data_IF_004557616109
#
_entry.id   IF_004557616109
#
_cell.length_a   1.000
_cell.length_b   1.000
_cell.length_c   1.000
_cell.angle_alpha   90.00
_cell.angle_beta   90.00
_cell.angle_gamma   90.00
#
_symmetry.space_group_name_H-M   'P 1'
#
loop_
_entity.id
_entity.type
_entity.pdbx_description
1 polymer ?
#
# COMPACT_ATOMS: atom_id res chain seq x y z
N UNK A 1 -29.95 -23.14 -61.76
CA UNK A 1 -29.34 -24.07 -60.75
C UNK A 1 -27.97 -23.66 -60.37
N UNK A 2 -27.55 -22.83 -59.01
CA UNK A 2 -26.65 -22.65 -58.50
C UNK A 2 -25.53 -23.05 -58.49
N UNK A 3 -24.14 -22.67 -59.00
CA UNK A 3 -23.08 -23.59 -58.48
C UNK A 3 -22.30 -22.97 -58.49
N UNK A 4 -21.55 -21.53 -57.22
CA UNK A 4 -20.29 -20.97 -56.96
C UNK A 4 -18.77 -21.76 -56.85
N UNK A 5 -17.97 -21.37 -57.20
CA UNK A 5 -16.50 -21.56 -57.05
C UNK A 5 -15.97 -20.50 -56.96
N UNK A 6 -15.01 -21.00 -55.87
CA UNK A 6 -13.89 -19.77 -55.43
C UNK A 6 -12.83 -19.69 -56.47
N UNK A 7 -12.10 -18.49 -56.56
CA UNK A 7 -10.96 -17.86 -56.83
C UNK A 7 -9.92 -17.86 -56.19
N UNK A 8 -8.76 -18.73 -56.67
CA UNK A 8 -7.72 -18.59 -55.60
C UNK A 8 -6.45 -17.94 -56.28
N UNK A 9 -5.63 -17.16 -55.59
CA UNK A 9 -4.61 -16.09 -55.85
C UNK A 9 -3.43 -17.17 -56.50
N UNK A 10 -2.52 -16.98 -57.52
CA UNK A 10 -1.33 -17.49 -57.25
C UNK A 10 -0.18 -17.17 -56.68
N UNK A 11 0.98 -18.21 -56.19
CA UNK A 11 2.22 -18.13 -55.95
C UNK A 11 2.97 -17.29 -56.60
N UNK A 12 4.16 -16.44 -56.40
CA UNK A 12 5.19 -16.00 -56.69
C UNK A 12 6.71 -16.34 -56.37
N UNK A 13 6.94 -17.31 -57.58
CA UNK A 13 8.21 -18.21 -57.06
C UNK A 13 9.57 -17.23 -57.83
N UNK A 14 10.42 -16.98 -57.06
CA UNK A 14 11.94 -16.32 -57.31
C UNK A 14 12.25 -15.71 -58.28
N UNK A 15 13.28 -14.59 -57.31
CA UNK A 15 14.37 -14.06 -57.94
C UNK A 15 15.02 -12.89 -57.47
N UNK A 16 15.71 -12.25 -56.93
CA UNK A 16 16.82 -11.86 -57.16
C UNK A 16 18.05 -12.62 -55.77
N UNK A 17 19.03 -13.57 -56.32
CA UNK A 17 20.02 -13.73 -55.47
C UNK A 17 20.97 -12.73 -55.90
N UNK A 18 21.59 -11.82 -54.64
CA UNK A 18 22.92 -11.06 -54.97
C UNK A 18 23.81 -12.00 -54.65
N UNK A 19 25.20 -12.54 -55.69
CA UNK A 19 26.01 -13.51 -55.41
C UNK A 19 27.17 -12.25 -54.94
N UNK A 20 27.66 -12.74 -54.01
CA UNK A 20 29.06 -12.26 -52.94
C UNK A 20 28.90 -12.23 -51.53
N UNK A 21 28.29 -12.75 -50.92
CA UNK A 21 28.33 -13.16 -49.36
C UNK A 21 27.90 -14.88 -49.06
N UNK A 22 29.78 -14.99 -48.62
CA UNK A 22 29.58 -16.56 -48.49
C UNK A 22 28.76 -16.37 -46.14
N UNK A 23 27.97 -16.89 -46.47
CA UNK A 23 27.86 -17.36 -45.06
C UNK A 23 28.73 -18.38 -44.23
N UNK A 24 29.42 -18.27 -43.23
CA UNK A 24 30.02 -19.21 -42.64
C UNK A 24 28.96 -20.64 -42.24
N UNK A 25 30.25 -21.36 -42.70
CA UNK A 25 29.73 -22.97 -42.23
C UNK A 25 29.19 -22.89 -40.60
N UNK A 26 28.15 -23.79 -40.35
CA UNK A 26 27.89 -24.63 -39.11
C UNK A 26 29.32 -25.10 -38.58
N UNK A 27 29.59 -25.20 -37.85
CA UNK A 27 30.35 -25.90 -36.93
C UNK A 27 29.38 -25.86 -35.60
N UNK A 28 29.55 -27.02 -35.32
CA UNK A 28 28.56 -28.09 -34.25
C UNK A 28 28.96 -26.95 -32.85
N UNK A 29 27.65 -26.60 -32.36
CA UNK A 29 27.65 -26.28 -30.62
C UNK A 29 26.72 -27.33 -29.99
N UNK A 30 27.33 -27.85 -28.77
CA UNK A 30 26.79 -28.98 -28.29
C UNK A 30 24.88 -28.48 -27.47
N UNK A 31 24.36 -30.10 -27.89
CA UNK A 31 22.56 -30.21 -27.16
C UNK A 31 22.37 -28.75 -26.28
N UNK A 32 21.65 -28.42 -26.36
CA UNK A 32 20.43 -27.36 -25.48
C UNK A 32 20.23 -28.27 -24.77
N UNK A 33 20.35 -27.82 -23.21
CA UNK A 33 19.76 -28.41 -21.91
C UNK A 33 18.37 -28.18 -22.23
N UNK A 34 18.09 -29.72 -22.40
CA UNK A 34 16.53 -30.07 -22.18
C UNK A 34 15.66 -29.77 -20.67
N UNK A 35 15.04 -28.51 -20.70
CA UNK A 35 14.65 -27.63 -19.61
C UNK A 35 13.46 -28.99 -18.68
N UNK A 36 14.06 -30.01 -18.23
CA UNK A 36 13.52 -30.47 -17.52
C UNK A 36 12.39 -29.75 -16.43
N UNK A 37 11.11 -30.36 -16.31
CA UNK A 37 9.48 -28.95 -16.10
C UNK A 37 9.98 -29.21 -14.06
N UNK A 38 11.16 -29.03 -13.67
CA UNK A 38 11.35 -29.46 -12.36
C UNK A 38 11.81 -28.39 -11.58
N UNK A 39 11.54 -27.62 -12.44
CA UNK A 39 12.71 -25.90 -11.93
C UNK A 39 11.85 -24.67 -12.09
N UNK A 40 10.37 -25.11 -11.58
CA UNK A 40 9.87 -23.90 -10.88
C UNK A 40 9.94 -23.88 -9.50
N UNK A 41 10.26 -22.72 -8.99
CA UNK A 41 10.54 -23.00 -7.59
C UNK A 41 8.85 -22.77 -7.35
N UNK A 42 8.32 -23.50 -6.24
CA UNK A 42 6.95 -24.31 -5.56
C UNK A 42 6.13 -22.81 -5.43
N UNK A 43 5.36 -22.69 -6.81
CA UNK A 43 4.77 -21.13 -6.76
C UNK A 43 3.70 -21.32 -5.37
N UNK A 44 4.46 -20.47 -4.24
CA UNK A 44 3.95 -20.45 -3.00
C UNK A 44 2.67 -19.99 -3.47
N UNK A 45 1.67 -21.05 -2.55
CA UNK A 45 0.45 -21.05 -2.98
C UNK A 45 -0.39 -19.87 -2.19
N UNK A 46 0.05 -18.97 -3.07
CA UNK A 46 -0.92 -17.37 -2.82
C UNK A 46 -2.09 -17.53 -2.59
N UNK A 47 -2.80 -17.82 -1.54
CA UNK A 47 -4.07 -18.02 -1.83
C UNK A 47 -5.05 -17.33 -2.17
N UNK A 48 -5.86 -17.39 -3.29
CA UNK A 48 -6.80 -16.29 -4.48
C UNK A 48 -7.99 -16.34 -3.93
N UNK A 49 -7.98 -16.79 -2.68
CA UNK A 49 -9.09 -16.94 -1.83
C UNK A 49 -9.25 -16.86 -0.71
N UNK A 50 -10.29 -17.21 0.36
CA UNK A 50 -10.84 -18.03 1.85
C UNK A 50 -10.16 -16.65 2.66
N UNK A 51 -9.25 -16.37 3.63
CA UNK A 51 -8.56 -15.91 4.79
C UNK A 51 -8.05 -14.35 4.11
N UNK A 52 -7.50 -14.43 2.67
CA UNK A 52 -7.14 -13.16 2.02
C UNK A 52 -8.40 -12.16 2.43
N UNK A 53 -9.81 -12.53 2.23
CA UNK A 53 -10.92 -12.13 2.11
C UNK A 53 -10.77 -10.83 3.30
N UNK A 54 -10.95 -11.79 4.83
CA UNK A 54 -11.08 -11.36 5.96
C UNK A 54 -9.74 -10.30 6.22
N UNK A 55 -8.71 -10.52 5.23
CA UNK A 55 -7.25 -9.56 5.85
C UNK A 55 -7.62 -8.30 4.91
N UNK A 56 -8.31 -8.15 3.97
CA UNK A 56 -8.82 -7.67 2.70
C UNK A 56 -10.00 -6.55 3.85
N UNK A 57 -10.76 -6.69 4.40
CA UNK A 57 -11.86 -6.20 4.99
C UNK A 57 -11.92 -6.15 6.38
N UNK A 58 -10.23 -6.24 7.13
CA UNK A 58 -9.68 -6.15 8.05
C UNK A 58 -9.06 -4.14 7.87
N UNK A 59 -8.00 -4.60 6.29
CA UNK A 59 -7.24 -3.67 6.09
C UNK A 59 -8.24 -2.73 5.63
N UNK A 60 -9.38 -2.57 4.91
CA UNK A 60 -10.34 -1.45 4.37
C UNK A 60 -10.76 -0.96 5.61
N UNK A 61 -11.59 -1.60 7.04
CA UNK A 61 -11.75 -0.82 8.25
C UNK A 61 -11.07 -0.04 9.14
N UNK A 62 -9.54 -0.25 8.88
CA UNK A 62 -8.01 0.35 9.62
C UNK A 62 -8.28 1.59 8.28
N UNK A 63 -8.10 1.35 7.17
CA UNK A 63 -8.30 2.38 6.22
C UNK A 63 -9.85 3.36 6.54
N UNK A 64 -10.55 2.93 6.55
CA UNK A 64 -12.12 3.72 6.87
C UNK A 64 -11.72 4.71 8.05
N UNK A 65 -11.02 4.24 9.33
CA UNK A 65 -10.73 4.88 10.40
C UNK A 65 -9.74 5.67 10.68
N UNK A 66 -8.78 5.51 10.34
CA UNK A 66 -7.26 5.94 9.98
C UNK A 66 -7.41 7.33 9.38
N UNK A 67 -7.47 7.09 7.82
CA UNK A 67 -7.29 7.63 6.45
C UNK A 67 -8.62 8.42 6.63
N UNK A 68 -10.13 7.83 7.10
CA UNK A 68 -10.95 8.80 7.83
C UNK A 68 -10.86 10.34 8.44
N UNK A 69 -10.49 9.86 9.80
CA UNK A 69 -9.54 10.88 10.79
C UNK A 69 -8.78 11.95 10.07
N UNK A 70 -7.77 11.76 8.78
CA UNK A 70 -7.14 12.32 8.41
C UNK A 70 -7.61 12.95 7.25
N UNK A 71 -8.43 12.60 7.04
CA UNK A 71 -9.54 14.06 5.85
C UNK A 71 -10.14 14.69 6.74
N UNK A 72 -11.15 13.93 7.74
CA UNK A 72 -11.50 15.12 8.77
C UNK A 72 -10.60 16.41 9.87
N UNK A 73 -9.79 16.24 9.35
CA UNK A 73 -8.53 17.08 10.08
C UNK A 73 -9.28 18.56 9.76
N UNK A 74 -9.81 18.67 8.45
CA UNK A 74 -10.23 19.76 7.69
C UNK A 74 -11.44 20.59 8.56
N UNK A 75 -12.25 19.85 9.46
CA UNK A 75 -13.13 19.77 10.09
C UNK A 75 -12.42 20.70 11.73
N UNK A 76 -11.42 19.29 12.15
CA UNK A 76 -10.60 20.11 13.57
C UNK A 76 -9.80 21.44 13.16
N UNK A 77 -9.54 21.28 11.87
CA UNK A 77 -8.56 22.80 11.80
C UNK A 77 -9.46 24.32 11.66
N UNK A 78 -10.81 24.45 11.35
CA UNK A 78 -11.87 25.14 11.48
C UNK A 78 -12.22 25.47 12.94
N UNK A 79 -12.15 24.30 13.62
CA UNK A 79 -12.47 24.55 15.38
C UNK A 79 -11.45 25.09 15.93
N UNK A 80 -9.96 25.06 15.49
CA UNK A 80 -8.45 25.39 16.46
C UNK A 80 -8.08 26.98 15.57
N UNK A 81 -8.44 26.60 14.48
CA UNK A 81 -8.72 28.56 14.24
C UNK A 81 -9.31 29.56 15.40
N UNK A 82 -10.56 29.07 15.55
CA UNK A 82 -11.48 29.38 16.44
C UNK A 82 -10.75 29.39 17.97
N UNK A 83 -10.47 28.61 18.27
CA UNK A 83 -10.04 28.82 19.26
C UNK A 83 -9.02 29.04 20.22
N UNK A 84 -7.76 29.07 18.93
CA UNK A 84 -6.19 30.02 19.05
C UNK A 84 -6.23 31.40 18.89
N UNK A 85 -7.68 31.51 17.90
CA UNK A 85 -7.52 32.80 17.40
C UNK A 85 -5.91 33.23 16.52
N UNK A 86 -5.32 32.12 16.21
CA UNK A 86 -4.20 31.58 15.42
C UNK A 86 -4.29 32.19 13.95
N UNK A 87 -2.96 32.63 13.52
CA UNK A 87 -2.84 32.55 11.71
C UNK A 87 -3.28 31.92 11.38
N UNK A 88 -4.05 31.54 10.40
CA UNK A 88 -4.59 30.35 9.48
C UNK A 88 -3.48 29.62 9.17
N UNK A 89 -2.37 29.81 8.97
CA UNK A 89 -1.03 29.01 8.32
C UNK A 89 -0.67 28.47 9.56
N UNK A 90 -0.43 29.09 10.43
CA UNK A 90 -0.20 28.01 11.79
C UNK A 90 -0.92 27.01 12.05
N UNK A 91 -2.35 26.74 11.92
CA UNK A 91 -3.09 25.99 12.34
C UNK A 91 -2.98 25.46 10.99
N UNK A 92 -2.84 24.95 10.01
CA UNK A 92 -2.46 24.20 8.64
C UNK A 92 -1.40 23.59 8.54
N UNK A 93 -0.51 24.33 8.76
CA UNK A 93 0.55 23.17 9.58
C UNK A 93 0.99 21.99 10.04
N UNK A 94 -0.23 21.75 11.45
CA UNK A 94 -0.79 20.93 11.81
C UNK A 94 -0.68 19.60 10.86
N UNK A 95 -2.07 20.08 10.20
CA UNK A 95 -2.20 18.64 9.00
C UNK A 95 -1.14 18.74 8.26
N UNK A 96 -0.49 19.79 7.39
CA UNK A 96 0.45 19.43 6.75
C UNK A 96 1.29 18.72 7.22
N UNK A 97 2.00 18.46 8.07
CA UNK A 97 2.50 18.02 9.21
C UNK A 97 2.01 16.42 9.23
N UNK A 98 1.31 15.92 9.42
CA UNK A 98 0.54 14.71 10.02
C UNK A 98 0.25 14.04 8.29
N UNK A 99 0.16 14.81 7.43
CA UNK A 99 -0.08 14.17 5.95
C UNK A 99 1.44 14.25 5.17
N UNK A 100 2.34 14.83 5.72
CA UNK A 100 3.68 14.72 5.20
C UNK A 100 4.61 13.56 6.24
N UNK A 101 4.50 13.34 7.35
CA UNK A 101 4.99 12.35 8.13
C UNK A 101 4.36 11.16 7.20
N UNK A 102 3.15 10.81 6.89
CA UNK A 102 2.99 9.81 6.45
C UNK A 102 3.37 9.12 5.52
N UNK A 103 3.69 9.93 4.51
CA UNK A 103 4.16 9.67 3.02
C UNK A 103 6.14 9.77 3.84
N UNK A 104 6.34 10.32 4.33
CA UNK A 104 8.00 10.77 4.63
C UNK A 104 8.71 9.34 5.43
N UNK A 105 8.10 8.77 6.49
CA UNK A 105 7.54 7.79 6.97
C UNK A 105 7.18 6.03 6.69
N UNK A 106 6.72 6.54 4.62
CA UNK A 106 5.91 5.38 4.22
C UNK A 106 7.34 4.44 3.85
N UNK A 107 8.77 4.33 3.47
CA UNK A 107 9.81 3.57 2.68
C UNK A 107 9.90 3.14 4.45
N UNK A 108 10.11 3.42 5.71
CA UNK A 108 10.23 2.99 7.02
C UNK A 108 9.56 2.36 7.36
N UNK A 109 8.11 2.41 6.94
CA UNK A 109 7.28 0.99 7.76
C UNK A 109 7.30 0.13 6.93
N UNK A 110 7.62 0.08 5.44
CA UNK A 110 8.09 -0.98 4.52
C UNK A 110 9.26 -2.03 5.11
N UNK A 111 9.98 -1.51 5.64
CA UNK A 111 11.83 -2.04 5.91
C UNK A 111 10.85 -2.24 7.58
N UNK A 112 10.41 -1.77 8.29
CA UNK A 112 10.03 -2.45 9.52
C UNK A 112 9.00 -3.68 9.40
N UNK A 113 8.38 -3.69 8.29
CA UNK A 113 7.39 -4.62 7.99
C UNK A 113 7.87 -5.74 7.27
N UNK A 114 9.11 -5.88 6.72
CA UNK A 114 10.38 -7.05 6.23
C UNK A 114 10.87 -7.59 7.64
N UNK A 115 11.21 -6.52 8.46
CA UNK A 115 12.02 -7.03 9.40
C UNK A 115 11.04 -7.71 10.80
N UNK A 116 10.10 -6.52 10.76
CA UNK A 116 9.43 -7.35 12.64
C UNK A 116 7.97 -8.03 12.16
N UNK A 117 7.74 -8.56 10.85
CA UNK A 117 6.48 -8.75 10.29
C UNK A 117 5.30 -7.77 10.37
N UNK A 118 4.08 -7.69 9.45
CA UNK A 118 3.26 -6.58 9.19
C UNK A 118 2.41 -6.43 10.54
N UNK A 119 2.17 -7.93 11.16
CA UNK A 119 1.24 -7.48 11.87
C UNK A 119 1.67 -7.22 13.07
N UNK A 120 3.06 -7.28 13.76
CA UNK A 120 3.73 -6.15 14.93
C UNK A 120 3.82 -4.98 14.54
N UNK A 121 3.87 -4.32 13.15
CA UNK A 121 4.51 -3.13 12.86
C UNK A 121 2.93 -2.13 12.91
N UNK A 122 1.72 -2.93 12.16
CA UNK A 122 0.42 -2.70 12.54
C UNK A 122 -0.36 -2.27 13.87
N UNK A 123 0.00 -3.40 14.53
CA UNK A 123 -0.56 -3.03 16.01
C UNK A 123 0.23 -1.83 16.98
N UNK A 124 1.59 -2.07 16.35
CA UNK A 124 2.63 -0.86 17.14
C UNK A 124 1.89 0.69 16.52
N UNK A 125 1.38 0.48 15.61
CA UNK A 125 1.10 2.01 14.29
C UNK A 125 0.31 2.22 14.81
N UNK A 126 -1.24 1.21 15.18
CA UNK A 126 -2.45 1.80 15.90
C UNK A 126 -2.45 2.27 17.00
N UNK A 127 -1.63 1.32 18.03
CA UNK A 127 -1.36 1.80 19.50
C UNK A 127 -0.96 3.34 19.52
N UNK A 128 0.03 3.79 18.55
CA UNK A 128 0.65 5.24 18.77
C UNK A 128 -0.05 6.25 18.16
N UNK A 129 -1.33 5.57 17.22
CA UNK A 129 -1.76 6.54 16.64
C UNK A 129 -2.78 6.94 17.55
N UNK A 130 -3.62 5.88 18.36
CA UNK A 130 -4.11 6.38 19.29
C UNK A 130 -3.96 7.00 20.37
N UNK A 131 -2.57 7.05 20.99
CA UNK A 131 -2.40 7.28 22.41
C UNK A 131 -1.76 8.83 22.02
N UNK A 132 -1.09 8.65 20.78
CA UNK A 132 -0.98 10.29 20.42
C UNK A 132 -2.22 11.13 19.92
N UNK A 133 -3.12 10.69 19.19
CA UNK A 133 -4.47 11.52 18.93
C UNK A 133 -4.99 11.87 20.32
N UNK A 134 -5.11 10.82 21.13
CA UNK A 134 -5.70 11.00 22.68
C UNK A 134 -4.96 12.27 23.37
N UNK A 135 -3.08 11.80 23.55
CA UNK A 135 -2.39 13.44 24.06
C UNK A 135 -2.83 14.49 23.24
N UNK A 136 -3.00 14.41 21.96
CA UNK A 136 -3.52 15.87 21.22
C UNK A 136 -4.89 16.44 21.66
N UNK A 137 -5.91 15.34 22.67
CA UNK A 137 -7.17 16.14 23.23
C UNK A 137 -6.30 17.06 24.55
N UNK A 138 -5.60 16.57 25.23
CA UNK A 138 -4.67 17.42 26.35
C UNK A 138 -4.37 18.90 26.06
N UNK A 139 -3.88 19.01 25.02
CA UNK A 139 -3.03 19.91 24.11
C UNK A 139 -3.68 21.58 24.57
N UNK A 140 -2.72 21.80 24.90
CA UNK A 140 -3.29 23.33 25.38
C UNK A 140 -2.29 24.30 24.14
N UNK A 141 -1.56 24.33 23.90
CA UNK A 141 -0.49 24.53 22.73
C UNK A 141 -0.35 24.16 21.00
N UNK A 142 -0.30 25.22 20.41
CA UNK A 142 -0.14 24.87 18.96
C UNK A 142 1.01 24.25 18.86
N UNK A 143 2.09 24.49 19.32
CA UNK A 143 3.23 23.52 19.66
C UNK A 143 3.52 22.30 19.78
N UNK A 144 2.13 22.10 20.81
CA UNK A 144 2.08 20.45 21.26
C UNK A 144 0.85 19.71 20.43
N UNK A 145 0.30 20.54 19.49
CA UNK A 145 -0.89 19.66 18.55
C UNK A 145 0.59 19.46 17.56
N UNK A 146 1.39 20.24 16.76
CA UNK A 146 2.35 20.11 16.13
C UNK A 146 3.33 18.42 16.26
N UNK A 147 3.49 18.50 17.46
CA UNK A 147 4.46 17.25 18.13
C UNK A 147 3.35 16.05 17.92
N UNK A 148 2.47 16.32 18.58
CA UNK A 148 1.12 15.34 18.97
C UNK A 148 0.60 14.48 17.77
N UNK A 149 -0.52 15.62 17.51
CA UNK A 149 -1.15 15.42 15.98
C UNK A 149 0.01 15.58 15.02
N UNK A 150 0.70 16.37 14.37
CA UNK A 150 1.36 16.19 13.41
C UNK A 150 2.51 15.11 13.51
N UNK A 151 3.18 15.08 14.22
CA UNK A 151 3.98 14.18 14.04
C UNK A 151 3.94 12.87 14.70
N UNK A 152 3.24 12.75 16.03
CA UNK A 152 3.10 11.30 16.73
C UNK A 152 1.96 10.53 15.84
N UNK A 153 0.73 11.26 16.20
CA UNK A 153 -0.66 10.56 14.58
C UNK A 153 -0.67 10.15 13.20
N UNK A 154 0.51 11.42 12.73
CA UNK A 154 1.60 10.70 11.58
C UNK A 154 1.92 9.97 11.51
N UNK A 155 2.72 9.77 11.86
CA UNK A 155 3.81 8.43 12.16
C UNK A 155 3.38 7.32 12.34
N UNK A 156 2.30 6.97 13.25
CA UNK A 156 1.44 6.14 13.93
C UNK A 156 0.99 5.58 12.75
N UNK A 157 0.02 6.94 12.06
CA UNK A 157 -0.67 6.03 10.83
C UNK A 157 0.02 5.94 9.65
N UNK A 158 1.40 6.53 9.56
CA UNK A 158 2.03 5.57 8.63
C UNK A 158 2.33 4.36 8.80
N UNK A 159 2.69 3.71 9.79
CA UNK A 159 2.82 2.95 10.24
C UNK A 159 1.81 1.53 9.76
N UNK A 160 0.34 1.95 10.21
CA UNK A 160 -0.65 1.10 9.98
C UNK A 160 -0.91 1.30 8.70
N UNK A 161 -0.78 2.70 8.05
CA UNK A 161 -1.82 2.56 6.83
C UNK A 161 -1.06 1.42 5.48
N UNK A 162 0.45 1.97 5.32
CA UNK A 162 1.48 0.76 4.34
C UNK A 162 1.26 -0.31 4.83
N UNK A 163 1.47 -1.03 5.81
CA UNK A 163 0.91 -2.49 6.33
C UNK A 163 -0.21 -2.82 5.71
N UNK A 164 -1.60 -2.33 5.18
CA UNK A 164 -2.64 -2.85 4.92
C UNK A 164 -2.64 -2.93 3.44
N UNK A 165 -1.90 -1.88 2.25
CA UNK A 165 -1.48 -2.14 1.82
C UNK A 165 -0.19 -3.37 1.07
N UNK A 166 0.46 -3.74 2.07
CA UNK A 166 1.33 -4.79 2.09
C UNK A 166 0.67 -5.95 2.29
N UNK A 167 0.24 -6.18 3.06
CA UNK A 167 -0.77 -7.58 3.69
C UNK A 167 -1.46 -8.04 2.12
N UNK A 168 -2.45 -7.11 2.00
CA UNK A 168 -3.19 -6.95 0.40
C UNK A 168 -2.23 -7.78 -0.72
N UNK A 169 -1.13 -7.07 -1.14
CA UNK A 169 -0.48 -7.78 -2.19
C UNK A 169 0.69 -8.99 -2.22
N UNK A 170 0.28 -9.30 -0.39
CA UNK A 170 0.96 -10.91 -0.11
C UNK A 170 0.20 -11.79 -0.53
N UNK A 171 -1.32 -11.64 -0.09
CA UNK A 171 -2.32 -12.36 0.09
C UNK A 171 -3.03 -12.58 -1.53
N UNK A 172 -2.70 -11.47 -2.81
CA UNK A 172 -3.17 -12.28 -3.70
C UNK A 172 -2.34 -11.26 -4.75
N UNK A 173 -2.36 -12.66 -6.03
CA UNK A 173 -1.18 -12.19 -7.16
C UNK A 173 -2.45 -11.84 -8.30
N UNK A 174 -3.55 -12.64 -8.69
CA UNK A 174 -4.42 -12.22 -9.44
C UNK A 174 -5.35 -10.93 -9.68
N UNK A 175 -6.04 -11.41 -8.13
CA UNK A 175 -6.81 -9.77 -7.47
C UNK A 175 -6.37 -8.69 -6.73
N UNK A 176 -5.03 -8.61 -6.78
CA UNK A 176 -4.17 -7.64 -6.57
C UNK A 176 -4.72 -6.24 -6.20
N UNK A 177 -5.38 -5.82 -7.41
CA UNK A 177 -5.68 -4.78 -8.13
C UNK A 177 -7.44 -4.65 -7.39
N UNK A 178 -8.13 -5.44 -7.36
CA UNK A 178 -9.72 -5.36 -6.79
C UNK A 178 -9.54 -5.29 -5.50
N UNK A 179 -8.41 -5.90 -4.77
CA UNK A 179 -8.83 -6.16 -3.36
C UNK A 179 -7.68 -4.82 -2.66
N UNK A 180 -7.06 -4.53 -3.40
CA UNK A 180 -6.35 -3.01 -3.06
C UNK A 180 -7.09 -1.80 -3.26
N UNK A 181 -7.81 -2.22 -4.89
CA UNK A 181 -9.25 -0.95 -4.95
C UNK A 181 -10.42 -0.74 -3.58
N UNK A 182 -10.55 -1.87 -3.31
CA UNK A 182 -11.85 -1.98 -2.25
C UNK A 182 -10.76 -1.29 -0.80
N UNK A 183 -9.71 -1.91 -0.48
CA UNK A 183 -8.92 -1.08 0.74
C UNK A 183 -9.09 0.30 0.68
N UNK A 184 -8.63 0.70 -0.43
CA UNK A 184 -8.54 2.47 -0.58
C UNK A 184 -9.84 3.25 -0.36
N UNK A 185 -11.04 2.15 -1.42
CA UNK A 185 -12.24 2.98 -1.32
C UNK A 185 -13.09 2.90 0.15
N UNK A 186 -12.14 2.60 1.04
CA UNK A 186 -12.07 2.74 2.26
C UNK A 186 -12.40 3.93 3.00
N UNK A 187 -11.42 4.69 2.53
CA UNK A 187 -10.84 6.26 2.57
C UNK A 187 -11.77 7.10 2.92
N UNK A 188 -12.51 6.99 1.26
CA UNK A 188 -14.13 7.96 1.22
C UNK A 188 -15.19 7.31 1.86
N UNK A 189 -15.51 6.35 2.42
CA UNK A 189 -16.73 5.77 3.29
C UNK A 189 -16.06 6.63 4.60
N UNK A 190 -15.44 6.30 4.79
CA UNK A 190 -14.78 6.56 6.06
C UNK A 190 -14.97 8.55 6.77
N UNK A 191 -14.38 8.99 5.62
CA UNK A 191 -14.85 10.35 5.74
C UNK A 191 -16.08 10.69 5.95
N UNK A 192 -17.09 10.19 5.15
CA UNK A 192 -18.90 10.22 5.41
C UNK A 192 -19.28 9.76 6.14
N UNK A 193 -18.78 8.32 7.29
CA UNK A 193 -19.19 8.25 8.49
C UNK A 193 -18.45 8.98 9.66
N UNK A 194 -16.98 9.57 9.73
CA UNK A 194 -16.15 10.33 10.38
C UNK A 194 -16.66 11.64 10.81
N UNK A 195 -17.04 12.16 9.68
CA UNK A 195 -17.22 13.47 9.24
C UNK A 195 -18.49 14.03 9.95
N UNK A 196 -19.35 13.17 10.02
CA UNK A 196 -21.28 13.83 10.94
C UNK A 196 -21.09 13.50 12.33
N UNK A 197 -20.13 12.42 12.66
CA UNK A 197 -19.69 12.36 14.60
C UNK A 197 -18.99 12.95 14.70
N UNK A 198 -18.06 13.57 13.93
CA UNK A 198 -17.01 14.52 14.56
C UNK A 198 -17.46 15.86 14.47
N UNK A 199 -18.41 16.49 13.67
CA UNK A 199 -19.57 17.58 13.73
C UNK A 199 -20.81 17.61 15.00
N UNK A 200 -20.86 16.44 15.02
CA UNK A 200 -22.25 16.04 16.51
C UNK A 200 -21.63 16.56 17.18
N UNK A 201 -20.25 15.62 17.88
CA UNK A 201 -19.69 15.89 18.42
C UNK A 201 -19.06 17.08 18.94
N UNK A 202 -18.18 17.61 18.00
CA UNK A 202 -17.70 19.16 17.96
C UNK A 202 -19.10 20.38 17.98
N UNK A 203 -20.05 20.23 17.68
CA UNK A 203 -21.10 21.25 18.18
C UNK A 203 -21.78 21.47 19.86
N UNK A 204 -21.68 19.97 20.01
CA UNK A 204 -22.37 19.53 21.75
C UNK A 204 -21.35 19.57 22.45
N UNK A 205 -19.92 19.15 22.67
CA UNK A 205 -18.93 18.78 23.40
C UNK A 205 -17.63 19.37 22.97
N UNK A 206 -17.27 20.03 21.90
CA UNK A 206 -16.14 20.61 21.27
C UNK A 206 -15.12 19.46 20.75
N UNK A 207 -14.31 20.16 20.42
CA UNK A 207 -13.04 19.73 19.68
C UNK A 207 -12.53 18.82 20.18
N UNK A 208 -12.18 18.63 21.68
CA UNK A 208 -11.08 18.14 22.65
C UNK A 208 -11.90 16.80 22.60
N UNK A 209 -13.39 16.72 22.95
CA UNK A 209 -14.22 15.25 23.34
C UNK A 209 -14.33 14.50 22.05
N UNK A 210 -14.45 14.86 20.37
CA UNK A 210 -14.24 14.26 19.33
C UNK A 210 -13.00 13.77 19.09
N UNK A 211 -11.65 14.50 19.32
CA UNK A 211 -10.78 13.53 19.33
C UNK A 211 -10.66 12.41 20.44
N UNK A 212 -10.84 12.53 21.52
CA UNK A 212 -10.67 11.28 22.83
C UNK A 212 -11.53 10.49 22.13
N UNK A 213 -12.55 10.80 21.36
CA UNK A 213 -13.70 9.57 20.85
C UNK A 213 -13.31 8.81 19.62
N UNK A 214 -12.56 9.89 19.01
CA UNK A 214 -11.74 9.19 17.75
C UNK A 214 -10.85 8.22 17.97
N UNK A 215 -10.28 8.49 18.93
CA UNK A 215 -8.94 7.94 19.81
C UNK A 215 -9.63 6.31 20.10
N UNK A 216 -10.58 6.30 20.86
CA UNK A 216 -11.56 5.80 20.85
C UNK A 216 -11.87 4.57 19.77
N UNK A 217 -12.30 5.18 18.85
CA UNK A 217 -12.30 4.51 17.92
C UNK A 217 -11.29 3.78 16.92
N UNK A 218 -10.08 4.89 16.94
CA UNK A 218 -8.51 3.56 16.76
C UNK A 218 -8.40 2.27 17.18
N UNK A 219 -8.83 2.79 18.57
CA UNK A 219 -8.73 0.91 19.28
C UNK A 219 -9.23 0.31 19.14
N UNK A 220 -10.47 0.42 18.44
CA UNK A 220 -11.24 -0.80 18.12
C UNK A 220 -10.57 -1.40 16.74
N UNK A 221 -9.99 -0.41 16.09
CA UNK A 221 -9.34 -1.39 14.71
C UNK A 221 -7.91 -1.93 15.14
N UNK A 222 -7.66 -2.34 16.34
CA UNK A 222 -6.36 -2.83 16.90
C UNK A 222 -7.22 -4.21 16.48
N UNK A 223 -8.01 -4.34 16.90
CA UNK A 223 -8.58 -6.16 17.12
C UNK A 223 -8.71 -6.40 15.52
N UNK A 224 -9.51 -5.21 14.75
CA UNK A 224 -8.93 -5.40 13.16
C UNK A 224 -7.59 -6.14 12.91
N UNK A 225 -6.65 -5.65 13.31
CA UNK A 225 -4.72 -5.86 13.12
C UNK A 225 -4.46 -6.89 13.65
N UNK A 226 -5.05 -7.43 14.63
CA UNK A 226 -5.18 -8.53 15.70
C UNK A 226 -5.17 -9.97 14.43
N UNK A 227 -6.00 -9.94 13.47
CA UNK A 227 -6.60 -11.06 12.14
C UNK A 227 -5.25 -10.91 11.06
N UNK A 228 -4.51 -9.95 11.05
CA UNK A 228 -3.11 -10.01 9.88
C UNK A 228 -2.27 -11.42 10.51
N UNK A 229 -3.00 -12.54 10.30
CA UNK A 229 -1.99 -13.18 10.62
C UNK A 229 -1.07 -13.92 9.26
N UNK A 230 0.13 -14.14 9.96
CA UNK A 230 1.49 -14.06 9.40
C UNK A 230 1.09 -15.27 8.42
N UNK A 231 1.31 -15.15 7.18
CA UNK A 231 1.57 -16.03 6.45
C UNK A 231 3.04 -16.92 6.40
N UNK A 232 3.62 -17.29 7.28
CA UNK A 232 4.70 -18.02 6.90
C UNK A 232 5.39 -18.72 5.51
N UNK A 233 6.15 -17.56 5.07
CA UNK A 233 7.58 -17.73 5.28
C UNK A 233 8.57 -16.53 5.29
N UNK A 234 9.60 -15.38 6.21
CA UNK A 234 10.51 -14.69 5.59
C UNK A 234 11.59 -15.09 4.65
N UNK A 235 11.21 -15.97 4.05
CA UNK A 235 12.37 -16.76 3.00
C UNK A 235 11.66 -17.06 1.72
N UNK A 236 10.16 -16.93 1.91
CA UNK A 236 9.45 -16.93 0.02
C UNK A 236 9.68 -15.90 -0.40
N UNK A 237 9.88 -14.84 0.00
CA UNK A 237 9.94 -13.33 -1.07
C UNK A 237 11.75 -14.15 -1.83
N UNK A 238 11.91 -14.62 -3.03
CA UNK A 238 12.46 -14.91 -4.24
C UNK A 238 13.61 -13.91 -3.68
N UNK A 239 15.14 -14.03 -3.81
CA UNK A 239 15.73 -13.21 -3.61
C UNK A 239 15.64 -12.32 -5.37
N UNK A 240 15.36 -12.52 -6.11
CA UNK A 240 15.34 -11.92 -7.60
C UNK A 240 15.52 -10.94 -7.82
N UNK A 241 15.18 -9.95 -6.95
CA UNK A 241 15.76 -8.63 -7.60
C UNK A 241 16.86 -7.82 -7.30
N UNK A 242 17.15 -8.17 -6.28
CA UNK A 242 18.56 -8.07 -5.45
C UNK A 242 19.53 -8.72 -6.39
N UNK A 243 19.46 -10.39 -6.87
CA UNK A 243 20.23 -11.03 -7.24
C UNK A 243 20.35 -11.06 -8.99
N UNK A 244 19.16 -10.67 -9.56
CA UNK A 244 18.98 -10.42 -11.32
C UNK A 244 20.06 -9.02 -11.49
N UNK A 245 19.88 -8.00 -10.50
CA UNK A 245 21.02 -6.81 -10.61
C UNK A 245 22.54 -7.16 -10.28
N UNK A 246 22.53 -8.26 -9.30
CA UNK A 246 23.90 -8.47 -9.47
C UNK A 246 24.49 -9.67 -10.22
N UNK A 247 23.76 -10.59 -11.16
CA UNK A 247 24.09 -11.24 -11.81
C UNK A 247 23.67 -11.25 -13.48
N UNK A 248 22.87 -9.84 -13.74
CA UNK A 248 23.10 -9.31 -15.06
C UNK A 248 24.23 -8.89 -15.11
N UNK A 249 25.06 -9.84 -16.47
CA UNK A 249 26.32 -9.92 -17.74
C UNK A 249 26.54 -8.35 -17.94
N UNK A 250 25.53 -7.68 -17.42
CA UNK A 250 25.62 -5.81 -18.35
C UNK A 250 26.78 -5.28 -17.13
N UNK A 251 27.67 -5.47 -16.22
CA UNK A 251 28.84 -5.05 -15.73
C UNK A 251 30.36 -5.24 -16.56
N UNK A 252 29.56 -5.95 -17.81
CA UNK A 252 31.18 -5.90 -18.34
C UNK A 252 31.04 -5.02 -19.89
N UNK A 253 30.16 -3.69 -19.84
CA UNK A 253 30.12 -2.76 -20.74
C UNK A 253 30.07 -1.61 -20.28
N UNK A 254 30.26 -1.23 -19.04
CA UNK A 254 30.86 -0.15 -18.13
C UNK A 254 31.96 0.05 -17.87
N UNK A 255 33.28 0.03 -17.98
CA UNK A 255 34.33 0.27 -17.71
C UNK A 255 35.22 0.16 -18.88
#
# INVERSE_FOLDING_TARGET
MSTRDEEVPPEPDRLTVIPGFALPEEDSSPADPEITPTDVPPESIIPDGGWGWVVTFSAFMINIVLIGIHNCFSLVYVDLIKQFEGSLSKTAWIGSIAFGCILIFAPLSGVLSNRHGCRKVTLFGILISAVFLFASSFATSIESLYITYGFGFGFGTSLAYMQGAVMVTRYFSSKRALASGICLAGSSLGTLVIAPIYNTLGVNYGWRVALRVLSGVICFTFACAATYRPLTDPNSVPKSTQERIQTSPARGFVM
#
